data_IF_057418722787
#
_entry.id   IF_057418722787
#
_cell.length_a   1.000
_cell.length_b   1.000
_cell.length_c   1.000
_cell.angle_alpha   90.00
_cell.angle_beta   90.00
_cell.angle_gamma   90.00
#
_symmetry.space_group_name_H-M   'P 1'
#
loop_
_entity.id
_entity.type
_entity.pdbx_description
1 polymer ?
#
# COMPACT_ATOMS: atom_id res chain seq x y z
N UNK A 1 -7.36 27.19 16.13
CA UNK A 1 -8.21 27.32 15.00
C UNK A 1 -9.90 27.57 14.87
N UNK A 2 -10.21 28.36 14.15
CA UNK A 2 -11.52 28.63 14.30
C UNK A 2 -12.82 27.55 14.91
N UNK A 3 -12.50 26.08 14.78
CA UNK A 3 -13.24 25.39 15.24
C UNK A 3 -13.34 24.98 16.77
N UNK A 4 -12.01 25.10 17.29
CA UNK A 4 -11.70 24.60 18.55
C UNK A 4 -12.06 26.06 19.15
N UNK A 5 -12.19 27.25 18.81
CA UNK A 5 -12.75 28.55 19.61
C UNK A 5 -14.14 28.52 19.60
N UNK A 6 -15.03 27.98 17.97
CA UNK A 6 -16.02 28.19 18.54
C UNK A 6 -16.85 26.41 19.21
N UNK A 7 -16.11 25.40 19.33
CA UNK A 7 -16.50 24.64 20.38
C UNK A 7 -16.14 24.70 21.70
N UNK A 8 -15.45 25.94 22.13
CA UNK A 8 -15.03 26.37 23.86
C UNK A 8 -16.35 27.38 23.76
N UNK A 9 -16.37 28.44 22.77
CA UNK A 9 -17.01 29.46 23.32
C UNK A 9 -18.52 29.61 23.35
N UNK A 10 -18.78 28.45 22.16
CA UNK A 10 -20.64 28.50 21.66
C UNK A 10 -20.90 27.32 21.94
N UNK A 11 -20.73 25.70 21.97
CA UNK A 11 -20.90 25.25 22.37
C UNK A 11 -21.28 24.45 23.66
N UNK A 12 -19.65 24.72 24.13
CA UNK A 12 -19.72 24.51 25.38
C UNK A 12 -20.58 24.85 26.59
N UNK A 13 -20.57 26.03 26.41
CA UNK A 13 -21.40 27.08 27.44
C UNK A 13 -23.13 26.16 27.43
N UNK A 14 -23.46 26.24 26.05
CA UNK A 14 -24.87 25.82 25.74
C UNK A 14 -25.04 24.00 26.64
N UNK A 15 -24.21 23.15 26.05
CA UNK A 15 -23.98 21.88 26.52
C UNK A 15 -24.35 21.79 28.19
N UNK A 16 -23.53 23.00 28.34
CA UNK A 16 -23.30 22.78 30.41
C UNK A 16 -24.57 23.51 30.58
N UNK A 17 -25.24 24.24 30.03
CA UNK A 17 -26.71 24.44 30.46
C UNK A 17 -28.17 23.73 30.22
N UNK A 18 -28.34 22.60 28.85
CA UNK A 18 -28.59 21.86 29.20
C UNK A 18 -27.91 20.27 29.95
N UNK A 19 -27.23 20.63 29.75
CA UNK A 19 -26.59 19.01 30.62
C UNK A 19 -25.26 19.39 31.95
N UNK A 20 -25.67 19.70 33.23
CA UNK A 20 -24.74 20.46 34.11
C UNK A 20 -23.46 19.45 34.04
N UNK A 21 -23.94 18.25 34.02
CA UNK A 21 -22.78 17.31 34.30
C UNK A 21 -21.80 16.65 33.20
N UNK A 22 -22.67 17.01 31.57
CA UNK A 22 -21.80 16.55 30.12
C UNK A 22 -20.45 16.71 30.15
N UNK A 23 -19.85 18.03 31.06
CA UNK A 23 -17.88 17.81 31.03
C UNK A 23 -17.84 16.76 31.77
N UNK A 24 -18.35 16.56 32.72
CA UNK A 24 -17.37 15.64 33.76
C UNK A 24 -17.42 13.76 33.54
N UNK A 25 -18.51 13.72 32.62
CA UNK A 25 -19.20 12.61 32.04
C UNK A 25 -18.17 12.58 30.44
N UNK A 26 -18.10 13.37 29.84
CA UNK A 26 -16.98 13.36 28.78
C UNK A 26 -15.67 13.05 29.10
N UNK A 27 -14.89 13.95 30.13
CA UNK A 27 -13.53 13.66 30.49
C UNK A 27 -13.48 12.25 31.19
N UNK A 28 -14.78 11.56 31.87
CA UNK A 28 -14.42 10.53 32.35
C UNK A 28 -14.29 9.32 31.33
N UNK A 29 -14.97 9.15 30.04
CA UNK A 29 -15.47 8.31 29.09
C UNK A 29 -13.87 8.49 28.35
N UNK A 30 -13.13 9.79 28.28
CA UNK A 30 -12.12 9.71 27.49
C UNK A 30 -11.29 9.52 28.40
N UNK A 31 -10.95 9.52 29.62
CA UNK A 31 -9.94 8.60 30.64
C UNK A 31 -10.21 7.32 30.17
N UNK A 32 -11.49 6.42 30.46
CA UNK A 32 -11.61 5.25 30.40
C UNK A 32 -11.29 4.49 29.03
N UNK A 33 -11.51 5.23 27.75
CA UNK A 33 -11.05 4.94 26.48
C UNK A 33 -9.48 5.14 26.33
N UNK A 34 -8.89 6.06 26.85
CA UNK A 34 -7.40 6.28 26.64
C UNK A 34 -6.83 5.04 27.09
N UNK A 35 -7.38 4.69 28.60
CA UNK A 35 -6.85 3.39 29.47
C UNK A 35 -7.15 2.02 28.09
N UNK A 36 -8.41 1.98 27.90
CA UNK A 36 -8.57 1.06 26.96
C UNK A 36 -7.66 0.54 25.53
N UNK A 37 -7.52 2.30 25.60
CA UNK A 37 -6.19 1.78 23.76
C UNK A 37 -5.10 1.77 24.52
N UNK A 38 -4.63 1.61 25.75
CA UNK A 38 -3.40 1.15 26.03
C UNK A 38 -3.14 0.05 26.58
N UNK A 39 -4.40 -0.78 26.71
CA UNK A 39 -4.68 -2.17 26.61
C UNK A 39 -4.61 -2.66 25.32
N UNK A 40 -5.12 -2.43 24.63
CA UNK A 40 -5.24 -2.42 23.08
C UNK A 40 -3.78 -2.47 21.95
N UNK A 41 -2.89 -1.39 22.72
CA UNK A 41 -1.74 -1.16 21.99
C UNK A 41 -0.81 -2.29 22.51
N UNK A 42 -0.84 -2.77 23.80
CA UNK A 42 -0.15 -3.67 24.05
C UNK A 42 -0.34 -4.93 23.65
N UNK A 43 -1.56 -5.07 23.27
CA UNK A 43 -1.93 -6.33 22.34
C UNK A 43 -1.57 -6.59 20.74
N UNK A 44 -1.51 -5.55 20.50
CA UNK A 44 -1.22 -5.37 19.41
C UNK A 44 0.04 -5.11 19.28
N UNK A 45 0.67 -4.93 20.26
CA UNK A 45 2.09 -5.08 20.01
C UNK A 45 3.42 -6.59 20.32
N UNK A 46 2.47 -7.60 20.88
CA UNK A 46 2.64 -8.61 21.01
C UNK A 46 2.15 -9.67 19.86
N UNK A 47 1.57 -9.39 18.71
CA UNK A 47 1.38 -10.27 17.76
C UNK A 47 2.01 -9.41 16.36
N UNK A 48 2.37 -8.39 16.27
CA UNK A 48 3.39 -7.71 15.67
C UNK A 48 4.66 -8.25 15.58
N UNK A 49 5.18 -8.46 14.07
CA UNK A 49 6.62 -8.58 14.21
C UNK A 49 7.67 -7.30 15.10
N UNK A 50 8.59 -7.90 15.72
CA UNK A 50 9.74 -6.98 16.71
C UNK A 50 10.15 -6.17 14.78
N UNK A 51 10.42 -6.18 14.30
CA UNK A 51 10.62 -5.19 12.94
C UNK A 51 10.23 -5.47 11.73
N UNK A 52 10.00 -4.25 10.91
CA UNK A 52 9.21 -4.66 9.31
C UNK A 52 7.75 -4.73 8.91
N UNK A 53 6.98 -4.82 8.54
CA UNK A 53 5.52 -5.14 8.15
C UNK A 53 5.33 -6.43 7.70
N UNK A 54 6.06 -7.36 7.40
CA UNK A 54 5.67 -9.11 7.25
C UNK A 54 4.82 -9.83 8.28
N UNK A 55 4.31 -10.29 8.00
CA UNK A 55 3.75 -11.20 8.76
C UNK A 55 2.70 -12.36 8.19
N UNK A 56 2.93 -13.35 8.86
CA UNK A 56 2.15 -14.74 8.69
C UNK A 56 0.60 -13.98 8.48
N UNK A 57 -0.12 -14.44 6.89
CA UNK A 57 -1.40 -14.74 7.20
C UNK A 57 -2.41 -15.34 7.81
N UNK A 58 -2.14 -16.19 8.46
CA UNK A 58 -2.91 -17.02 9.08
C UNK A 58 -3.08 -16.80 10.67
N UNK A 59 -1.76 -16.00 10.88
CA UNK A 59 -1.91 -14.73 12.55
C UNK A 59 -2.63 -14.08 12.35
N UNK A 60 -2.95 -13.28 11.07
CA UNK A 60 -3.75 -12.12 11.37
C UNK A 60 -5.51 -13.05 11.32
N UNK A 61 -5.61 -13.81 10.35
CA UNK A 61 -6.54 -14.62 10.53
C UNK A 61 -6.99 -14.90 11.50
N UNK A 62 -6.20 -15.53 12.55
CA UNK A 62 -6.56 -15.83 13.58
C UNK A 62 -6.96 -14.86 15.06
N UNK A 63 -6.64 -13.70 14.51
CA UNK A 63 -7.06 -12.81 15.32
C UNK A 63 -8.25 -12.16 15.13
N UNK A 64 -9.01 -12.33 16.67
CA UNK A 64 -10.38 -11.72 16.60
C UNK A 64 -10.50 -9.96 16.06
N UNK A 65 -11.52 -9.94 15.13
CA UNK A 65 -11.66 -8.70 14.18
C UNK A 65 -10.81 -7.75 14.74
N UNK A 66 -11.58 -6.87 15.53
CA UNK A 66 -10.90 -5.76 16.35
C UNK A 66 -9.94 -5.60 16.51
N UNK A 67 -9.20 -6.80 16.68
CA UNK A 67 -7.80 -6.83 16.81
C UNK A 67 -7.08 -7.01 15.56
N UNK A 68 -7.38 -7.40 14.80
CA UNK A 68 -6.79 -7.75 13.61
C UNK A 68 -6.72 -6.31 12.62
N UNK A 69 -8.10 -5.38 12.97
CA UNK A 69 -7.76 -4.38 12.55
C UNK A 69 -6.93 -3.32 12.72
N UNK A 70 -6.80 -3.13 14.39
CA UNK A 70 -5.67 -2.73 15.11
C UNK A 70 -4.40 -3.05 14.29
N UNK A 71 -4.45 -4.24 14.42
CA UNK A 71 -2.57 -4.79 13.66
C UNK A 71 -2.64 -4.33 12.32
N UNK A 72 -3.49 -4.25 11.74
CA UNK A 72 -3.48 -4.23 9.95
C UNK A 72 -3.16 -2.27 10.53
N UNK A 73 -3.66 -1.43 11.28
CA UNK A 73 -3.38 -0.05 11.11
C UNK A 73 -1.88 -0.01 12.10
N UNK A 74 -1.39 -0.79 13.28
CA UNK A 74 -0.09 -0.46 12.97
C UNK A 74 0.69 -0.83 12.28
N UNK A 75 0.67 -1.58 11.23
CA UNK A 75 1.83 -1.59 10.40
C UNK A 75 1.59 -0.69 8.99
N UNK A 76 0.26 -0.27 8.86
CA UNK A 76 0.14 0.66 7.69
C UNK A 76 1.13 2.33 8.72
N UNK A 77 0.95 2.12 9.97
CA UNK A 77 1.80 3.39 10.57
C UNK A 77 3.18 3.01 10.85
N UNK A 78 3.88 1.47 10.69
CA UNK A 78 5.10 1.55 10.29
C UNK A 78 5.61 1.76 8.89
N UNK A 79 4.74 1.69 7.89
CA UNK A 79 5.33 1.58 6.39
C UNK A 79 5.24 3.32 5.97
N UNK A 80 3.54 3.90 6.14
CA UNK A 80 3.22 5.20 5.30
C UNK A 80 3.32 6.37 6.50
N UNK A 81 3.68 7.53 5.76
CA UNK A 81 4.58 8.91 6.63
C UNK A 81 2.81 9.40 6.48
N UNK A 82 2.31 9.12 7.65
CA UNK A 82 0.63 9.67 8.15
C UNK A 82 -0.14 8.57 7.82
N UNK A 83 -1.43 8.90 8.75
CA UNK A 83 -2.52 8.53 8.44
C UNK A 83 -3.57 8.69 7.95
N UNK A 84 -3.37 10.26 7.31
CA UNK A 84 -4.50 11.03 7.38
C UNK A 84 -5.63 10.74 6.21
N UNK A 85 -4.79 9.79 5.69
CA UNK A 85 -5.57 9.21 4.03
C UNK A 85 -6.57 8.15 4.11
N UNK A 86 -6.03 7.26 5.59
CA UNK A 86 -6.70 6.05 5.68
C UNK A 86 -8.19 5.87 6.61
N UNK A 87 -8.92 5.65 5.67
CA UNK A 87 -10.43 5.88 6.14
C UNK A 87 -10.87 3.45 6.23
N UNK A 88 -11.99 3.43 6.66
CA UNK A 88 -12.72 2.27 6.87
C UNK A 88 -12.54 1.67 5.46
N UNK A 89 -13.03 2.08 4.28
CA UNK A 89 -12.55 1.48 3.32
C UNK A 89 -11.33 0.91 3.13
N UNK A 90 -10.33 1.24 3.02
CA UNK A 90 -8.90 0.56 2.96
C UNK A 90 -8.39 -0.50 3.89
N UNK A 91 -9.10 -0.28 5.14
CA UNK A 91 -9.36 -1.63 6.43
C UNK A 91 -9.85 -2.53 5.73
N UNK A 92 -11.18 -2.26 5.32
CA UNK A 92 -12.10 -3.69 4.38
C UNK A 92 -11.15 -4.22 3.41
N UNK A 93 -10.79 -3.63 2.67
CA UNK A 93 -10.42 -3.73 1.48
C UNK A 93 -8.51 -4.76 1.58
N UNK A 94 -8.20 -4.69 2.59
CA UNK A 94 -7.46 -5.17 3.37
C UNK A 94 -7.79 -6.68 3.88
N UNK A 95 -8.49 -6.16 4.46
CA UNK A 95 -9.41 -7.84 5.19
C UNK A 95 -9.79 -8.59 3.59
N UNK A 96 -10.57 -7.89 3.09
CA UNK A 96 -10.50 -8.27 1.86
C UNK A 96 -9.62 -9.19 0.93
N UNK A 97 -8.43 -8.69 1.22
CA UNK A 97 -7.13 -9.34 0.47
C UNK A 97 -6.56 -10.57 1.42
N UNK A 98 -7.05 -10.46 2.31
CA UNK A 98 -6.30 -11.30 3.34
C UNK A 98 -7.69 -12.48 3.67
N UNK A 99 -8.88 -12.63 3.44
CA UNK A 99 -9.75 -13.51 3.24
C UNK A 99 -9.54 -13.81 1.99
N UNK A 100 -8.91 -13.55 0.80
CA UNK A 100 -9.66 -13.61 -0.83
C UNK A 100 -8.43 -14.58 -1.20
N UNK A 101 -7.77 -14.63 -2.64
CA UNK A 101 -6.92 -15.66 -2.89
C UNK A 101 -5.57 -15.39 -3.29
N UNK A 102 -5.17 -13.84 -1.95
CA UNK A 102 -3.63 -13.37 -2.16
C UNK A 102 -4.23 -12.03 -3.02
N UNK A 103 -3.04 -11.27 -3.52
CA UNK A 103 -2.66 -10.45 -4.62
C UNK A 103 -2.35 -9.17 -4.26
N UNK A 104 -2.49 -8.11 -4.78
CA UNK A 104 -1.77 -6.67 -4.44
C UNK A 104 -2.93 -6.04 -4.28
N UNK A 105 -2.91 -5.13 -3.35
CA UNK A 105 -3.71 -3.85 -2.89
C UNK A 105 -2.78 -2.04 -3.02
N UNK A 106 -3.02 -1.11 -3.89
CA UNK A 106 -2.65 0.17 -3.80
C UNK A 106 -3.24 0.38 -2.69
N UNK A 107 -2.55 1.46 -1.58
CA UNK A 107 -3.12 2.13 -0.56
C UNK A 107 -2.66 3.20 -0.44
N UNK A 108 -3.26 4.39 -0.31
CA UNK A 108 -2.82 5.87 0.02
C UNK A 108 -1.27 5.95 0.47
N UNK A 109 -0.65 6.95 -0.28
CA UNK A 109 0.63 7.58 0.52
C UNK A 109 1.90 6.17 -0.06
N UNK A 110 1.48 5.64 -1.62
CA UNK A 110 2.54 5.02 -2.17
C UNK A 110 2.59 3.95 -0.79
N UNK A 111 1.77 3.06 -0.54
CA UNK A 111 1.77 1.64 0.10
C UNK A 111 1.14 0.63 -0.94
N UNK A 112 1.85 -0.26 -0.25
CA UNK A 112 1.14 -1.92 -1.17
C UNK A 112 1.17 -2.78 -0.37
N UNK A 113 -0.62 -3.15 0.07
CA UNK A 113 -0.51 -4.22 0.75
C UNK A 113 -0.32 -5.85 -0.21
N UNK A 114 0.44 -6.69 0.02
CA UNK A 114 0.58 -7.86 -0.89
C UNK A 114 0.45 -9.31 0.15
N UNK A 115 -0.26 -10.06 -0.46
CA UNK A 115 -0.95 -10.91 -0.11
C UNK A 115 -0.49 -12.45 -0.87
N UNK A 116 0.51 -12.64 -0.14
CA UNK A 116 1.39 -13.93 -1.18
C UNK A 116 1.24 -15.26 -0.60
N UNK A 117 0.57 -16.35 -0.94
CA UNK A 117 0.26 -17.42 -0.08
C UNK A 117 0.07 -17.00 1.40
N UNK A 118 1.15 -17.72 2.34
CA UNK A 118 0.91 -17.37 3.53
C UNK A 118 1.54 -16.02 4.04
N UNK A 119 2.11 -15.29 3.42
CA UNK A 119 2.63 -14.24 3.44
C UNK A 119 1.78 -13.00 3.13
N UNK A 120 1.75 -12.14 4.34
CA UNK A 120 0.96 -10.77 4.45
C UNK A 120 1.77 -9.47 4.34
N UNK A 121 2.32 -8.78 3.49
CA UNK A 121 3.26 -7.73 3.76
C UNK A 121 2.54 -6.43 3.60
N UNK A 122 2.88 -5.16 4.16
CA UNK A 122 3.00 -3.63 3.55
C UNK A 122 4.02 -3.20 3.21
N UNK A 123 3.99 -2.70 2.20
CA UNK A 123 5.52 -2.23 1.84
C UNK A 123 5.29 -0.97 1.22
N UNK A 124 6.31 -0.02 0.95
CA UNK A 124 6.30 1.34 0.18
C UNK A 124 6.47 0.81 -1.05
N UNK A 125 5.48 1.39 -2.20
CA UNK A 125 5.66 1.11 -2.84
C UNK A 125 7.24 2.27 -3.67
N UNK A 126 8.27 1.63 -4.39
CA UNK A 126 9.13 2.03 -4.83
C UNK A 126 9.01 2.96 -5.99
N UNK A 127 9.09 4.50 -6.11
CA UNK A 127 8.80 4.97 -6.70
C UNK A 127 8.92 4.61 -8.37
N UNK A 128 8.01 3.85 -9.20
CA UNK A 128 8.58 3.19 -10.09
C UNK A 128 9.45 4.30 -10.85
N UNK A 129 10.70 3.76 -11.17
CA UNK A 129 11.75 4.57 -11.61
C UNK A 129 11.52 5.32 -12.77
N UNK A 130 12.40 6.53 -12.87
CA UNK A 130 12.44 7.26 -14.20
C UNK A 130 12.49 6.26 -15.38
N UNK A 131 11.80 7.05 -16.76
CA UNK A 131 12.31 6.39 -17.73
C UNK A 131 13.32 6.64 -18.23
N UNK A 132 14.13 5.71 -18.76
CA UNK A 132 15.57 6.27 -19.00
C UNK A 132 16.02 5.09 -20.62
N UNK A 133 16.77 5.94 -21.29
CA UNK A 133 16.90 5.34 -22.52
C UNK A 133 17.94 3.92 -22.58
N UNK A 134 17.03 3.19 -23.36
CA UNK A 134 17.57 1.55 -23.43
C UNK A 134 18.97 1.89 -24.13
N UNK A 135 20.58 1.67 -23.94
CA UNK A 135 21.19 1.80 -24.82
C UNK A 135 22.22 0.21 -24.55
N UNK A 136 22.97 0.17 -25.85
CA UNK A 136 23.64 -1.16 -25.83
C UNK A 136 24.42 -1.20 -24.57
N UNK A 137 24.58 -2.50 -24.36
CA UNK A 137 25.61 -2.91 -22.97
C UNK A 137 23.99 -3.12 -21.77
N UNK A 138 24.60 -2.63 -20.73
CA UNK A 138 24.08 -3.28 -19.40
C UNK A 138 23.32 -2.00 -19.07
N UNK A 139 21.87 -2.09 -18.56
CA UNK A 139 21.39 -1.24 -17.96
C UNK A 139 20.86 -1.25 -16.81
N UNK A 140 20.22 -0.67 -15.43
CA UNK A 140 19.82 -0.90 -14.53
C UNK A 140 18.79 -0.36 -14.14
N UNK A 141 17.51 -0.56 -13.73
CA UNK A 141 16.56 0.43 -14.10
C UNK A 141 15.56 -0.41 -13.15
N UNK A 142 15.15 0.11 -11.77
CA UNK A 142 14.14 -0.36 -10.75
C UNK A 142 15.08 -1.37 -9.98
N UNK A 143 14.55 -3.09 -9.74
CA UNK A 143 15.29 -3.63 -9.19
C UNK A 143 16.11 -4.92 -10.49
N UNK A 144 15.75 -4.56 -11.91
CA UNK A 144 16.23 -5.13 -12.71
C UNK A 144 17.45 -4.70 -13.75
N UNK A 145 18.09 -5.36 -13.99
CA UNK A 145 19.43 -5.44 -15.14
C UNK A 145 18.59 -6.07 -16.54
N UNK A 146 18.74 -5.40 -17.55
CA UNK A 146 18.59 -5.30 -18.55
C UNK A 146 20.15 -5.21 -19.75
N UNK A 147 19.96 -6.45 -20.32
CA UNK A 147 21.02 -6.24 -21.00
C UNK A 147 20.57 -5.79 -23.07
N UNK A 148 20.74 -4.90 -23.47
CA UNK A 148 20.64 -4.58 -24.57
C UNK A 148 21.71 -4.80 -25.82
N UNK A 149 21.56 -6.16 -26.32
CA UNK A 149 22.88 -6.62 -27.04
C UNK A 149 22.12 -6.73 -28.83
N UNK A 150 23.05 -6.19 -29.93
CA UNK A 150 22.44 -6.34 -31.11
C UNK A 150 23.58 -7.69 -31.79
N UNK A 151 22.34 -8.93 -32.43
CA UNK A 151 22.84 -10.03 -32.67
C UNK A 151 22.46 -10.62 -34.02
N UNK A 152 23.22 -11.25 -34.78
CA UNK A 152 23.06 -11.30 -35.81
C UNK A 152 22.48 -12.66 -35.92
N UNK A 153 22.68 -13.82 -34.45
CA UNK A 153 21.54 -14.76 -34.00
C UNK A 153 20.67 -14.93 -32.80
N UNK A 154 19.55 -14.26 -32.99
CA UNK A 154 19.39 -14.04 -31.40
C UNK A 154 18.81 -15.51 -31.07
N UNK A 155 19.08 -15.56 -29.75
CA UNK A 155 18.69 -16.30 -29.00
C UNK A 155 16.81 -16.24 -28.40
N UNK A 156 15.98 -16.55 -29.00
CA UNK A 156 14.32 -16.29 -28.37
C UNK A 156 14.44 -17.35 -26.97
N UNK A 157 13.72 -17.03 -26.01
CA UNK A 157 13.39 -18.07 -25.17
C UNK A 157 13.40 -17.28 -23.86
N UNK A 158 13.31 -17.74 -22.74
CA UNK A 158 13.19 -17.50 -20.77
C UNK A 158 13.19 -15.84 -20.63
N UNK A 159 14.08 -14.89 -20.03
CA UNK A 159 13.87 -13.97 -20.23
C UNK A 159 14.01 -12.72 -20.91
N UNK A 160 14.11 -13.32 -22.53
CA UNK A 160 14.99 -12.43 -23.65
C UNK A 160 13.99 -12.15 -24.41
N UNK A 161 13.67 -10.88 -24.81
CA UNK A 161 12.84 -10.65 -26.09
C UNK A 161 13.96 -10.08 -27.52
N UNK A 162 13.56 -10.61 -28.35
CA UNK A 162 14.01 -10.44 -29.98
C UNK A 162 13.07 -9.38 -30.30
N UNK A 163 14.29 -7.91 -30.97
CA UNK A 163 13.12 -7.21 -31.51
C UNK A 163 13.78 -6.33 -32.94
N UNK A 164 13.50 -6.47 -34.16
CA UNK A 164 13.70 -6.04 -34.87
C UNK A 164 14.54 -4.47 -34.87
N UNK A 165 15.80 -4.32 -35.32
CA UNK A 165 16.80 -3.31 -35.21
C UNK A 165 16.09 -2.50 -36.26
N UNK A 166 15.28 -2.71 -37.36
CA UNK A 166 15.48 -1.64 -38.50
C UNK A 166 13.89 -1.11 -38.42
N UNK A 167 13.10 -1.58 -37.65
CA UNK A 167 11.94 -1.26 -37.43
C UNK A 167 11.83 -0.48 -35.77
N UNK A 168 12.89 -0.08 -35.06
CA UNK A 168 13.19 0.95 -34.26
C UNK A 168 13.63 1.94 -34.24
N UNK A 169 13.07 3.01 -34.87
CA UNK A 169 13.69 4.20 -35.57
C UNK A 169 14.30 5.19 -34.41
N UNK A 170 13.38 5.20 -33.56
CA UNK A 170 13.76 6.04 -31.93
C UNK A 170 14.53 5.48 -30.99
N UNK A 171 15.04 4.32 -30.89
CA UNK A 171 15.87 3.90 -29.64
C UNK A 171 14.19 3.32 -29.18
N UNK A 172 15.12 2.63 -28.16
CA UNK A 172 14.68 1.80 -26.72
C UNK A 172 14.16 2.74 -25.57
N UNK A 173 13.53 2.76 -24.81
CA UNK A 173 13.13 3.10 -23.47
C UNK A 173 12.71 2.29 -22.65
N UNK A 174 12.88 2.28 -21.23
CA UNK A 174 12.59 1.26 -19.99
C UNK A 174 11.42 2.83 -19.07
N UNK A 175 10.43 2.49 -18.99
CA UNK A 175 10.19 2.76 -17.95
C UNK A 175 8.80 2.29 -17.77
N UNK A 176 7.96 3.09 -16.71
CA UNK A 176 6.59 2.03 -15.75
C UNK A 176 5.45 1.82 -16.68
N UNK A 177 4.87 1.01 -16.88
CA UNK A 177 3.67 0.58 -17.24
C UNK A 177 2.81 1.58 -16.93
N UNK A 178 2.10 2.39 -17.96
CA UNK A 178 1.18 3.76 -17.64
C UNK A 178 -0.26 2.96 -18.27
N UNK A 179 -1.66 3.55 -17.78
CA UNK A 179 -2.65 3.52 -18.03
C UNK A 179 -2.99 3.64 -19.28
N UNK A 180 -3.50 2.77 -20.54
CA UNK A 180 -3.31 2.89 -21.99
C UNK A 180 -2.18 2.27 -22.52
N UNK A 181 -1.38 2.06 -21.61
CA UNK A 181 -0.41 1.48 -22.48
C UNK A 181 -0.67 0.02 -22.80
N UNK A 182 0.10 -1.00 -24.23
CA UNK A 182 -0.51 -1.84 -24.39
C UNK A 182 0.70 -2.45 -25.70
N UNK A 183 0.40 -4.22 -25.57
CA UNK A 183 1.38 -4.98 -26.45
C UNK A 183 0.92 -5.74 -27.45
N UNK A 184 1.57 -5.56 -28.34
CA UNK A 184 1.17 -6.00 -29.91
C UNK A 184 2.19 -7.47 -29.85
N UNK A 185 1.22 -8.51 -29.56
CA UNK A 185 2.12 -9.82 -29.91
C UNK A 185 1.82 -10.33 -31.38
N UNK A 186 3.05 -10.94 -31.70
CA UNK A 186 3.56 -11.39 -32.75
C UNK A 186 2.22 -12.88 -33.41
N UNK A 187 1.65 -12.43 -34.17
CA UNK A 187 0.72 -13.71 -34.53
C UNK A 187 -0.79 -12.94 -33.59
N UNK A 188 -0.89 -12.24 -32.81
CA UNK A 188 -1.72 -12.08 -31.85
C UNK A 188 -3.09 -10.85 -32.92
N UNK A 189 -4.23 -11.20 -32.59
CA UNK A 189 -5.31 -10.26 -33.48
C UNK A 189 -5.79 -9.08 -32.12
N UNK A 190 -5.24 -8.06 -32.80
CA UNK A 190 -5.28 -6.94 -31.53
C UNK A 190 -4.32 -6.28 -30.66
N UNK A 191 -4.74 -5.63 -30.21
CA UNK A 191 -3.54 -4.98 -29.02
C UNK A 191 -4.62 -5.35 -27.42
N UNK A 192 -3.46 -6.02 -26.51
CA UNK A 192 -3.76 -5.93 -25.40
C UNK A 192 -3.25 -5.18 -24.34
N UNK A 193 -3.89 -4.41 -23.22
CA UNK A 193 -3.54 -3.85 -22.42
C UNK A 193 -2.79 -4.27 -21.31
N UNK A 194 -1.56 -4.11 -20.96
CA UNK A 194 -0.97 -4.40 -19.89
C UNK A 194 -1.08 -3.81 -18.47
#
# INVERSE_FOLDING_TARGET
SLTRNRLRLDIMPLLRELYPGAEGSICRTAEILRREEGCWRELVERVLPERGTEMERRVLLELPYALRLRALRALVERTAVGRKDYGAAHYEAMERLLHGPGGLLHLPGGVVALCRGEKFSLEKEDRAPETVALLPGVTRWGGYTVLLEKSEHPVSGGNALVLDADKIPGGLTLGPCRPGDGLYLPGGRGRRSV
#
